data_IF_419961547573
#
_entry.id   IF_419961547573
#
_cell.length_a   1.000
_cell.length_b   1.000
_cell.length_c   1.000
_cell.angle_alpha   90.00
_cell.angle_beta   90.00
_cell.angle_gamma   90.00
#
_symmetry.space_group_name_H-M   'P 1'
#
loop_
_entity.id
_entity.type
_entity.pdbx_description
1 polymer ?
#
# COMPACT_ATOMS: atom_id res chain seq x y z
N UNK A 1 -3.19 12.78 -8.73
CA UNK A 1 -2.05 11.60 -7.83
C UNK A 1 -0.76 11.32 -8.56
N UNK A 2 0.32 11.08 -7.70
CA UNK A 2 1.20 11.27 -7.90
C UNK A 2 1.58 9.94 -9.63
N UNK A 3 2.60 10.05 -10.41
CA UNK A 3 2.80 9.33 -11.25
C UNK A 3 4.07 8.19 -10.44
N UNK A 4 4.29 7.32 -11.42
CA UNK A 4 4.77 5.93 -10.58
C UNK A 4 6.33 6.43 -10.18
N UNK A 5 7.14 7.49 -10.75
CA UNK A 5 8.51 7.96 -10.48
C UNK A 5 8.68 8.57 -9.51
N UNK A 6 7.31 9.52 -9.02
CA UNK A 6 7.35 10.05 -7.66
C UNK A 6 6.96 9.36 -6.92
N UNK A 7 6.18 8.62 -6.38
CA UNK A 7 5.38 7.02 -5.65
C UNK A 7 7.13 6.64 -5.71
N UNK A 8 7.81 5.96 -6.48
CA UNK A 8 9.00 5.28 -6.07
C UNK A 8 10.02 5.81 -5.23
N UNK A 9 10.30 7.18 -5.48
CA UNK A 9 11.23 8.32 -5.11
C UNK A 9 10.56 8.03 -3.43
N UNK A 10 9.36 8.43 -3.65
CA UNK A 10 8.47 8.45 -1.99
C UNK A 10 8.82 7.20 -1.06
N UNK A 11 8.33 6.09 -2.14
CA UNK A 11 8.84 4.60 -1.02
C UNK A 11 10.44 4.74 -0.59
N UNK A 12 11.08 4.88 -1.34
CA UNK A 12 12.52 4.44 -1.77
C UNK A 12 12.91 5.12 -0.21
N UNK A 13 12.41 6.24 0.23
CA UNK A 13 12.77 7.26 1.37
C UNK A 13 12.14 6.61 2.53
N UNK A 14 10.92 5.73 2.39
CA UNK A 14 10.41 5.56 3.51
C UNK A 14 10.19 3.94 3.89
N UNK A 15 10.99 3.39 2.98
CA UNK A 15 10.52 1.53 2.84
C UNK A 15 12.11 1.43 3.08
N UNK A 16 12.83 0.35 3.86
CA UNK A 16 14.07 -0.58 4.13
C UNK A 16 14.54 -0.73 2.58
N UNK A 17 15.45 -1.05 2.36
CA UNK A 17 15.91 -1.68 0.74
C UNK A 17 15.13 -2.69 0.45
N UNK A 18 14.95 -3.54 1.66
CA UNK A 18 14.34 -4.85 1.06
C UNK A 18 13.04 -4.92 0.69
N UNK A 19 12.52 -4.41 1.43
CA UNK A 19 10.76 -4.16 1.36
C UNK A 19 10.66 -2.93 -0.22
N UNK A 20 11.22 -2.41 -0.32
CA UNK A 20 11.38 -1.09 -1.60
C UNK A 20 11.99 -2.55 -2.11
N UNK A 21 12.83 -3.46 -2.99
CA UNK A 21 12.90 -4.66 -3.49
C UNK A 21 11.71 -5.40 -3.99
N UNK A 22 11.05 -5.97 -2.75
CA UNK A 22 9.96 -6.39 -2.95
C UNK A 22 8.92 -5.87 -3.68
N UNK A 23 8.92 -4.60 -2.97
CA UNK A 23 7.66 -3.91 -3.62
C UNK A 23 7.77 -3.57 -4.96
N UNK A 24 8.68 -3.24 -5.50
CA UNK A 24 9.25 -3.28 -7.29
C UNK A 24 8.76 -4.31 -7.86
N UNK A 25 9.09 -5.58 -6.89
CA UNK A 25 8.88 -7.02 -7.81
C UNK A 25 7.74 -7.48 -7.66
N UNK A 26 6.34 -7.26 -6.71
CA UNK A 26 4.99 -7.36 -6.62
C UNK A 26 4.43 -5.85 -7.58
N UNK A 27 4.89 -4.71 -8.28
CA UNK A 27 4.18 -4.16 -9.00
C UNK A 27 4.65 -4.84 -9.95
N UNK A 28 5.54 -5.47 -10.53
CA UNK A 28 6.32 -6.06 -12.01
C UNK A 28 5.11 -7.16 -12.03
N UNK A 29 5.07 -8.37 -10.92
CA UNK A 29 4.32 -9.00 -11.15
C UNK A 29 3.03 -9.01 -11.44
N UNK A 30 2.10 -7.93 -10.96
CA UNK A 30 0.59 -6.97 -10.72
C UNK A 30 0.99 -6.64 -12.42
N UNK A 31 1.48 -5.97 -13.09
CA UNK A 31 1.87 -5.70 -14.12
C UNK A 31 1.43 -6.58 -15.57
N UNK A 32 2.15 -7.95 -15.03
CA UNK A 32 2.05 -8.86 -15.99
C UNK A 32 0.92 -9.94 -16.18
N UNK A 33 0.14 -9.59 -14.96
CA UNK A 33 -1.07 -10.45 -14.98
C UNK A 33 -1.85 -9.57 -15.35
N UNK A 34 -2.05 -8.20 -14.96
CA UNK A 34 -3.23 -7.14 -15.58
C UNK A 34 -3.16 -7.63 -17.40
N UNK A 35 -1.92 -7.34 -17.96
CA UNK A 35 -1.77 -7.32 -19.17
C UNK A 35 -2.28 -8.52 -20.32
N UNK A 36 -2.40 -9.40 -19.13
CA UNK A 36 -3.08 -11.16 -19.67
C UNK A 36 -4.92 -10.42 -19.98
N UNK A 37 -5.08 -9.22 -19.70
CA UNK A 37 -6.46 -9.19 -19.49
C UNK A 37 -6.21 -8.04 -20.75
N UNK A 38 -5.68 -7.37 -21.31
CA UNK A 38 -5.37 -6.36 -22.01
C UNK A 38 -6.35 -4.88 -21.54
N UNK A 39 -6.70 -4.96 -20.68
CA UNK A 39 -7.02 -3.28 -20.17
C UNK A 39 -5.92 -2.89 -19.74
N UNK A 40 -5.80 -1.40 -20.52
CA UNK A 40 -5.23 -0.76 -19.83
C UNK A 40 -4.95 0.12 -17.97
N UNK A 41 -6.44 0.25 -18.03
CA UNK A 41 -6.94 1.09 -16.86
C UNK A 41 -6.55 -0.32 -15.93
N UNK A 42 -7.13 -1.51 -16.31
CA UNK A 42 -6.47 -2.43 -15.04
C UNK A 42 -5.14 -2.80 -14.77
N UNK A 43 -4.26 -2.58 -15.88
CA UNK A 43 -2.65 -2.80 -15.70
C UNK A 43 -2.28 -1.32 -14.80
N UNK A 44 -2.85 -0.09 -15.33
CA UNK A 44 -1.92 0.93 -14.39
C UNK A 44 -2.90 0.73 -12.80
N UNK A 45 -4.19 0.55 -12.73
CA UNK A 45 -4.48 0.35 -11.19
C UNK A 45 -3.44 -0.84 -10.56
N UNK A 46 -3.32 -1.80 -11.15
CA UNK A 46 -2.91 -2.73 -10.88
C UNK A 46 -0.80 -2.33 -10.27
N UNK A 47 -0.69 -1.63 -10.94
CA UNK A 47 0.99 -1.03 -10.81
C UNK A 47 0.82 -0.18 -9.84
N UNK A 48 -0.36 0.57 -9.75
CA UNK A 48 -0.11 1.95 -8.26
C UNK A 48 -0.37 0.71 -7.01
N UNK A 49 -1.36 0.02 -6.75
CA UNK A 49 -1.53 -1.29 -5.95
C UNK A 49 -0.60 -2.10 -5.47
N UNK A 50 0.40 -2.20 -6.36
CA UNK A 50 1.21 -3.08 -5.88
C UNK A 50 2.66 -2.55 -5.19
N UNK A 51 2.58 -1.25 -5.76
CA UNK A 51 3.25 -0.03 -5.79
C UNK A 51 3.33 0.39 -4.26
N UNK A 52 1.85 0.28 -4.01
CA UNK A 52 1.55 0.51 -2.57
C UNK A 52 1.16 -0.09 -1.35
N UNK A 53 0.99 -1.35 -1.90
CA UNK A 53 0.56 -2.25 -0.92
C UNK A 53 1.28 -2.77 0.38
N UNK A 54 2.68 -2.03 0.53
CA UNK A 54 3.08 -2.22 1.91
C UNK A 54 3.89 -0.98 2.32
N UNK A 55 2.99 0.46 1.64
CA UNK A 55 3.93 1.79 2.12
C UNK A 55 3.70 2.01 3.36
N UNK A 56 3.14 1.55 4.36
CA UNK A 56 3.04 1.51 5.38
C UNK A 56 3.23 0.40 6.60
N UNK A 57 4.28 -0.36 5.92
CA UNK A 57 4.65 -1.87 6.79
C UNK A 57 5.69 -1.51 7.40
N UNK A 58 6.96 -0.60 6.90
CA UNK A 58 8.16 -0.60 8.25
C UNK A 58 8.11 0.70 8.76
N UNK A 59 6.74 1.13 9.05
CA UNK A 59 6.43 1.98 10.07
C UNK A 59 6.83 1.45 11.32
N UNK A 60 7.48 2.53 12.39
CA UNK A 60 7.78 2.01 13.60
C UNK A 60 6.25 1.87 14.49
N UNK A 61 5.86 0.71 15.17
CA UNK A 61 4.67 0.39 15.62
C UNK A 61 3.82 1.51 16.69
N UNK A 62 4.70 2.43 17.06
CA UNK A 62 4.49 3.67 17.86
C UNK A 62 3.44 4.51 16.70
N UNK A 63 4.26 4.94 15.88
CA UNK A 63 4.04 5.57 14.39
C UNK A 63 2.77 5.26 14.16
N UNK A 64 2.61 3.78 14.11
CA UNK A 64 1.59 3.41 13.37
C UNK A 64 0.03 3.51 14.32
N UNK A 65 0.41 3.43 15.53
CA UNK A 65 -0.24 3.66 16.86
C UNK A 65 -1.16 5.39 16.46
N UNK A 66 -0.45 6.09 16.54
CA UNK A 66 -0.03 6.93 16.25
C UNK A 66 -0.79 7.65 14.92
N UNK A 67 -0.91 6.89 13.97
CA UNK A 67 -1.34 7.48 12.77
C UNK A 67 -2.97 6.68 12.60
N UNK A 68 -2.88 5.20 12.93
CA UNK A 68 -4.90 5.15 13.38
C UNK A 68 -5.45 5.25 13.99
N UNK A 69 -4.83 6.29 15.38
CA UNK A 69 -5.68 7.37 16.01
C UNK A 69 -5.91 8.60 15.10
N UNK A 70 -5.42 8.80 14.61
CA UNK A 70 -5.01 10.86 13.69
C UNK A 70 -6.34 10.13 12.66
N UNK A 71 -6.20 8.75 11.81
CA UNK A 71 -7.02 8.68 10.44
C UNK A 71 -8.22 8.14 10.77
N UNK A 72 -8.69 7.55 12.07
CA UNK A 72 -9.51 7.06 13.35
C UNK A 72 -10.16 6.02 12.21
N UNK A 73 -8.46 4.79 11.96
CA UNK A 73 -8.87 3.44 11.89
C UNK A 73 -9.13 2.57 12.82
N UNK A 74 -10.11 1.98 12.30
CA UNK A 74 -10.97 0.97 13.73
C UNK A 74 -9.42 -0.56 14.49
N UNK A 75 -9.54 -0.18 15.07
CA UNK A 75 -8.47 -1.15 16.34
C UNK A 75 -8.97 -2.19 17.09
N UNK A 76 -8.96 -3.58 16.66
CA UNK A 76 -9.54 -4.17 17.60
C UNK A 76 -8.56 -4.99 18.38
N UNK A 77 -8.54 -5.68 19.82
CA UNK A 77 -8.08 -6.02 20.62
C UNK A 77 -6.32 -6.74 20.14
N UNK A 78 -7.32 -7.68 18.72
CA UNK A 78 -6.35 -8.24 18.50
C UNK A 78 -4.99 -7.30 17.49
N UNK A 79 -5.41 -6.07 17.17
CA UNK A 79 -4.72 -5.56 16.49
C UNK A 79 -3.85 -4.70 17.28
N UNK A 80 -4.31 -4.17 18.57
CA UNK A 80 -3.95 -3.49 19.36
C UNK A 80 -2.42 -4.48 20.24
N UNK A 81 -2.36 -5.98 20.08
CA UNK A 81 -1.28 -6.38 21.18
C UNK A 81 -0.46 -6.85 19.49
N UNK A 82 -0.58 -7.04 18.15
CA UNK A 82 -0.11 -7.00 16.70
C UNK A 82 -0.28 -6.16 16.19
N UNK A 83 0.42 -4.44 16.39
CA UNK A 83 -0.13 -3.51 15.41
C UNK A 83 0.28 -3.88 14.30
N UNK A 84 1.21 -4.56 13.82
CA UNK A 84 1.90 -4.30 12.65
C UNK A 84 0.32 -5.33 11.62
N UNK A 85 -0.66 -5.87 12.26
CA UNK A 85 -2.09 -6.08 11.50
C UNK A 85 -2.56 -5.01 10.70
N UNK A 86 -2.49 -3.85 11.60
CA UNK A 86 -3.27 -2.39 10.59
C UNK A 86 -2.39 -2.21 9.59
N UNK A 87 -1.35 -2.68 8.81
CA UNK A 87 -0.75 -1.50 8.23
C UNK A 87 -1.56 -2.11 6.40
N UNK A 88 -2.05 -2.60 6.04
CA UNK A 88 -3.12 -2.88 5.01
C UNK A 88 -3.97 -1.93 5.14
N UNK A 89 -4.62 -1.63 5.85
CA UNK A 89 -5.91 -0.39 6.42
C UNK A 89 -4.82 0.74 6.43
N UNK A 90 -4.09 0.93 7.45
CA UNK A 90 -3.10 2.39 7.06
C UNK A 90 -2.51 2.67 5.80
N UNK A 91 -1.92 0.96 5.17
CA UNK A 91 -1.33 1.69 4.01
C UNK A 91 -2.12 2.29 2.88
N UNK A 92 -3.67 1.98 2.67
CA UNK A 92 -4.58 2.83 1.98
C UNK A 92 -4.87 4.63 2.50
N UNK A 93 -4.90 4.58 3.93
CA UNK A 93 -5.45 6.16 4.05
C UNK A 93 -3.86 6.76 3.76
N UNK A 94 -2.83 6.21 3.83
CA UNK A 94 -1.44 6.39 3.40
C UNK A 94 -1.15 6.92 2.18
N UNK A 95 -1.88 6.04 1.17
CA UNK A 95 -1.34 5.98 0.18
C UNK A 95 -2.57 7.80 -0.55
N UNK A 96 -4.18 7.37 -0.08
CA UNK A 96 -4.89 8.08 -0.14
C UNK A 96 -3.87 9.76 0.32
N UNK A 97 -3.84 10.15 1.54
CA UNK A 97 -3.02 11.19 1.93
C UNK A 97 -1.72 11.86 1.81
N UNK A 98 -0.99 10.69 1.65
CA UNK A 98 -0.19 11.25 1.08
C UNK A 98 0.96 10.97 -0.05
N UNK A 99 0.17 10.04 -0.82
CA UNK A 99 0.66 9.88 -2.20
C UNK A 99 -0.57 10.24 -3.30
N UNK A 100 -1.67 10.56 -3.03
CA UNK A 100 -2.94 11.64 -3.52
C UNK A 100 -4.09 10.49 -4.49
N UNK A 101 -3.74 9.08 -4.33
CA UNK A 101 -4.85 8.15 -4.54
C UNK A 101 -6.01 8.21 -4.26
N UNK A 102 -7.18 8.37 -4.98
CA UNK A 102 -8.81 8.75 -5.17
C UNK A 102 -9.35 7.48 -5.42
N UNK A 103 -8.44 6.67 -6.06
CA UNK A 103 -8.97 5.59 -6.96
C UNK A 103 -9.76 4.58 -5.93
N UNK A 104 -10.88 4.50 -5.47
CA UNK A 104 -11.41 3.03 -4.81
C UNK A 104 -11.04 1.96 -4.80
N UNK A 105 -10.93 1.39 -6.47
CA UNK A 105 -10.27 0.21 -6.58
C UNK A 105 -9.22 -0.11 -6.23
N UNK A 106 -8.16 0.79 -6.48
CA UNK A 106 -6.35 0.81 -5.73
C UNK A 106 -6.48 1.05 -4.24
N UNK A 107 -7.46 1.73 -3.65
CA UNK A 107 -7.72 1.69 -2.36
C UNK A 107 -7.91 0.44 -1.66
N UNK A 108 -8.89 -0.14 -2.02
CA UNK A 108 -9.62 -1.37 -2.06
C UNK A 108 -8.66 -2.68 -1.95
N UNK A 109 -7.56 -2.64 -2.56
CA UNK A 109 -6.45 -3.32 -3.62
C UNK A 109 -5.60 -3.53 -2.17
N UNK A 110 -5.59 -2.10 -1.91
CA UNK A 110 -4.39 -2.18 -0.98
C UNK A 110 -5.05 -2.53 0.47
N UNK A 111 -5.72 -2.25 1.30
CA UNK A 111 -6.24 -3.00 2.51
C UNK A 111 -7.01 -4.45 2.44
N UNK A 112 -6.84 -4.93 1.38
CA UNK A 112 -7.58 -6.45 1.14
C UNK A 112 -5.79 -7.29 0.62
N UNK A 113 -4.90 -7.00 0.30
CA UNK A 113 -3.73 -7.69 -0.07
C UNK A 113 -3.10 -9.03 0.76
N UNK A 114 -3.29 -8.66 1.97
CA UNK A 114 -2.85 -9.81 3.01
C UNK A 114 -4.30 -10.93 2.66
N UNK A 115 -5.11 -10.58 2.68
CA UNK A 115 -6.28 -11.81 2.79
C UNK A 115 -6.45 -12.16 1.39
N UNK A 116 -5.77 -11.79 0.34
CA UNK A 116 -5.81 -12.47 -0.99
C UNK A 116 -4.91 -13.47 -1.70
N UNK A 117 -4.35 -14.26 -0.51
CA UNK A 117 -3.01 -14.22 -0.73
C UNK A 117 -3.71 -16.19 -1.85
#
# INVERSE_FOLDING_TARGET
MLDTEKIKEKLQSSLSIERYIHTLGVAEEAEKLAKRYGDEELVKKAVYAGLLHDCAKDYPAEMKRRFCKEYHIPVDDIMKKQIDLVHPFLGAEVAKREYGVEDEDILEAIRWHTTGK
#
